data_IF_284176788458
#
_entry.id   IF_284176788458
#
_cell.length_a   1.000
_cell.length_b   1.000
_cell.length_c   1.000
_cell.angle_alpha   90.00
_cell.angle_beta   90.00
_cell.angle_gamma   90.00
#
_symmetry.space_group_name_H-M   'P 1'
#
loop_
_entity.id
_entity.type
_entity.pdbx_description
1 polymer ?
#
# COMPACT_ATOMS: atom_id res chain seq x y z
N UNK A 1 -14.33 -0.58 -8.74
CA UNK A 1 -13.12 -0.97 -8.35
C UNK A 1 -12.12 0.68 -8.10
N UNK A 2 -11.59 0.88 -9.91
CA UNK A 2 -10.87 2.16 -9.52
C UNK A 2 -10.61 3.11 -8.49
N UNK A 3 -12.34 3.71 -8.46
CA UNK A 3 -12.16 4.40 -7.29
C UNK A 3 -12.10 4.29 -6.29
N UNK A 4 -11.96 3.09 -5.55
CA UNK A 4 -11.60 2.64 -4.44
C UNK A 4 -10.13 2.94 -4.29
N UNK A 5 -9.53 1.81 -5.10
CA UNK A 5 -7.74 1.72 -5.42
C UNK A 5 -7.45 3.42 -5.26
N UNK A 6 -8.16 4.37 -5.84
CA UNK A 6 -7.27 5.89 -5.32
C UNK A 6 -7.65 6.01 -4.31
N UNK A 7 -8.34 6.12 -3.17
CA UNK A 7 -8.76 6.12 -1.93
C UNK A 7 -7.82 5.54 -0.99
N UNK A 8 -7.53 4.00 -1.45
CA UNK A 8 -6.93 3.56 -0.63
C UNK A 8 -5.70 3.72 -0.52
N UNK A 9 -4.81 3.77 -2.14
CA UNK A 9 -3.65 4.36 -2.31
C UNK A 9 -3.35 5.85 -1.77
N UNK A 10 -3.88 7.07 -1.46
CA UNK A 10 -3.95 8.22 -0.72
C UNK A 10 -3.83 7.92 1.09
N UNK A 11 -4.75 6.99 1.24
CA UNK A 11 -4.82 6.42 2.89
C UNK A 11 -3.76 6.05 2.91
N UNK A 12 -3.30 5.26 1.95
CA UNK A 12 -1.49 4.18 2.26
C UNK A 12 -0.69 5.17 2.70
N UNK A 13 -0.52 6.29 1.57
CA UNK A 13 0.63 7.45 1.51
C UNK A 13 1.06 8.32 2.99
N UNK A 14 -0.52 8.33 2.99
CA UNK A 14 -0.79 9.07 4.30
C UNK A 14 -0.18 8.56 5.41
N UNK A 15 -0.72 7.70 5.49
CA UNK A 15 -0.11 6.13 6.89
C UNK A 15 1.01 5.95 7.08
N UNK A 16 2.05 5.77 5.71
CA UNK A 16 3.38 4.91 5.77
C UNK A 16 4.11 6.63 5.80
N UNK A 17 4.02 7.71 5.65
CA UNK A 17 4.62 8.61 5.02
C UNK A 17 4.79 8.41 3.48
N UNK A 18 4.96 7.35 2.78
CA UNK A 18 5.65 7.52 1.52
C UNK A 18 4.79 7.14 0.14
N UNK A 19 5.20 8.51 -0.35
CA UNK A 19 4.60 8.89 -1.61
C UNK A 19 4.65 8.06 -2.90
N UNK A 20 5.90 7.24 -2.73
CA UNK A 20 6.06 6.23 -3.59
C UNK A 20 5.58 4.83 -3.50
N UNK A 21 4.79 4.18 -4.37
CA UNK A 21 3.53 2.89 -4.12
C UNK A 21 3.78 2.42 -5.38
N UNK A 22 3.57 1.04 -5.58
CA UNK A 22 3.24 0.00 -6.87
C UNK A 22 1.46 -0.53 -6.34
N UNK A 23 1.29 -0.75 -7.67
CA UNK A 23 -0.62 -1.27 -7.06
C UNK A 23 -0.43 -2.18 -8.42
N UNK A 24 -0.53 -3.38 -8.29
CA UNK A 24 -0.27 -5.09 -8.63
C UNK A 24 -1.16 -5.93 -8.57
N UNK A 25 -1.84 -6.11 -9.59
CA UNK A 25 -3.00 -7.56 -9.68
C UNK A 25 -2.44 -8.51 -10.46
N UNK A 26 -2.63 -9.85 -10.11
CA UNK A 26 -1.54 -11.12 -11.15
C UNK A 26 -2.76 -12.11 -11.06
N UNK A 27 -3.04 -12.36 -12.56
CA UNK A 27 -3.34 -13.36 -12.59
C UNK A 27 -3.08 -14.57 -13.46
N UNK A 28 -3.26 -15.65 -12.75
CA UNK A 28 -2.92 -17.06 -13.09
C UNK A 28 -1.72 -17.20 -12.30
N UNK A 29 -1.03 -18.59 -12.17
CA UNK A 29 0.47 -18.97 -11.29
C UNK A 29 1.68 -18.08 -11.98
N UNK A 30 1.88 -18.26 -13.38
CA UNK A 30 2.79 -18.07 -13.81
C UNK A 30 2.98 -15.93 -13.88
N UNK A 31 1.70 -15.80 -13.44
CA UNK A 31 1.94 -14.45 -12.97
C UNK A 31 2.37 -14.00 -11.66
N UNK A 32 2.57 -14.89 -11.07
CA UNK A 32 3.13 -15.34 -9.69
C UNK A 32 1.95 -14.74 -8.62
N UNK A 33 0.50 -15.52 -9.37
CA UNK A 33 -0.75 -15.35 -8.37
C UNK A 33 -0.50 -16.72 -7.53
N UNK A 34 -0.45 -16.07 -6.28
CA UNK A 34 -0.26 -17.10 -5.07
C UNK A 34 -1.73 -17.91 -4.39
N UNK A 35 -3.03 -16.98 -4.45
CA UNK A 35 -4.57 -16.55 -3.86
C UNK A 35 -5.13 -16.47 -5.21
N UNK A 36 -5.73 -17.45 -5.50
CA UNK A 36 -7.05 -17.42 -6.40
C UNK A 36 -8.26 -16.46 -6.41
N UNK A 37 -8.18 -15.73 -5.70
CA UNK A 37 -8.90 -15.00 -5.51
C UNK A 37 -8.81 -13.43 -6.27
N UNK A 38 -9.52 -12.48 -6.76
CA UNK A 38 -9.26 -11.49 -7.26
C UNK A 38 -8.52 -10.23 -6.06
N UNK A 39 -7.50 -10.13 -5.77
CA UNK A 39 -6.70 -9.08 -5.32
C UNK A 39 -6.13 -8.08 -5.42
N UNK A 40 -5.79 -6.84 -4.80
CA UNK A 40 -4.79 -5.79 -5.41
C UNK A 40 -3.91 -5.69 -4.46
N UNK A 41 -2.30 -5.50 -4.75
CA UNK A 41 -1.62 -5.19 -3.93
C UNK A 41 -1.37 -3.87 -4.17
N UNK A 42 -1.46 -2.72 -2.76
CA UNK A 42 -0.91 -1.74 -2.48
C UNK A 42 0.67 -1.73 -1.65
N UNK A 43 1.42 -1.01 -2.54
CA UNK A 43 2.87 -1.50 -1.58
C UNK A 43 3.91 -0.32 -1.70
N UNK A 44 3.81 0.04 -0.35
CA UNK A 44 4.73 1.81 -0.33
C UNK A 44 6.63 0.79 -0.38
N UNK A 45 6.80 2.01 -1.34
CA UNK A 45 8.48 2.04 -1.89
C UNK A 45 9.04 3.05 -1.14
N UNK A 46 9.66 2.87 0.10
CA UNK A 46 10.14 4.27 0.93
C UNK A 46 11.57 4.54 -0.17
N UNK A 47 12.10 6.10 0.02
CA UNK A 47 13.28 6.03 -0.53
C UNK A 47 14.58 5.26 -0.45
N UNK A 48 14.83 4.77 -1.59
CA UNK A 48 16.40 3.58 -1.29
C UNK A 48 17.62 4.18 -0.13
N UNK A 49 17.37 5.47 -0.63
CA UNK A 49 18.63 6.50 -0.43
C UNK A 49 18.72 6.97 1.01
N UNK A 50 17.79 7.01 1.63
CA UNK A 50 17.31 7.31 2.79
C UNK A 50 17.75 6.28 4.15
N UNK A 51 17.92 5.11 3.97
CA UNK A 51 18.34 4.12 4.60
C UNK A 51 19.83 3.70 4.63
N UNK A 52 20.60 4.29 3.59
CA UNK A 52 21.98 3.90 3.46
C UNK A 52 22.70 2.42 2.75
N UNK A 53 21.49 1.76 2.81
CA UNK A 53 21.52 0.67 2.67
C UNK A 53 21.20 0.27 0.96
N UNK A 54 22.20 0.50 0.02
CA UNK A 54 22.25 0.09 -0.88
C UNK A 54 22.00 -1.74 -0.90
N UNK A 55 20.81 -1.73 -1.21
CA UNK A 55 20.44 -2.86 -0.88
C UNK A 55 19.79 -3.79 -2.61
N UNK A 56 20.78 -4.17 -3.19
CA UNK A 56 20.95 -5.17 -4.34
C UNK A 56 18.93 -6.15 -4.40
N UNK A 57 18.94 -6.40 -3.68
CA UNK A 57 17.67 -7.25 -3.14
C UNK A 57 16.23 -6.20 -3.58
N UNK A 58 16.44 -4.54 -3.79
CA UNK A 58 15.49 -3.68 -4.85
C UNK A 58 14.84 -4.21 -6.11
N UNK A 59 15.00 -5.57 -6.43
CA UNK A 59 14.07 -6.05 -7.19
C UNK A 59 12.63 -6.04 -7.54
N UNK A 60 11.97 -5.39 -8.64
CA UNK A 60 10.78 -4.89 -8.30
C UNK A 60 10.44 -5.92 -8.71
N UNK A 61 9.17 -6.65 -7.82
CA UNK A 61 8.85 -7.79 -7.80
C UNK A 61 9.63 -9.04 -6.92
N UNK A 62 10.57 -9.00 -6.21
CA UNK A 62 11.53 -9.96 -6.20
C UNK A 62 10.95 -10.19 -4.62
N UNK A 63 11.36 -11.50 -3.89
CA UNK A 63 11.63 -11.57 -2.36
C UNK A 63 12.34 -10.55 -1.65
N UNK A 64 11.88 -9.51 -1.44
CA UNK A 64 12.32 -8.69 -0.56
C UNK A 64 12.44 -9.27 0.98
N UNK A 65 12.82 -8.82 1.87
CA UNK A 65 13.41 -9.35 3.15
C UNK A 65 11.73 -9.24 3.76
N UNK A 66 11.12 -10.12 4.00
CA UNK A 66 9.84 -10.27 4.66
C UNK A 66 9.94 -10.38 6.06
N UNK A 67 9.60 -9.49 6.95
CA UNK A 67 9.67 -9.92 8.58
C UNK A 67 7.79 -10.11 8.71
N UNK A 68 7.67 -10.50 10.18
CA UNK A 68 6.39 -10.67 10.48
C UNK A 68 6.48 -9.14 11.15
N UNK A 69 5.07 -8.83 10.72
CA UNK A 69 4.78 -7.38 11.69
C UNK A 69 4.36 -7.83 13.19
N UNK A 70 4.41 -7.16 14.53
CA UNK A 70 3.78 -7.75 15.55
C UNK A 70 2.67 -7.41 15.30
N UNK A 71 1.44 -7.94 16.61
CA UNK A 71 0.33 -7.97 16.15
C UNK A 71 -0.09 -6.08 16.83
N UNK A 72 0.76 -5.71 17.71
CA UNK A 72 0.40 -4.35 18.23
C UNK A 72 0.89 -3.35 17.32
N UNK A 73 1.58 -3.29 16.13
CA UNK A 73 2.10 -2.10 15.48
C UNK A 73 1.06 -2.76 14.20
N UNK A 74 0.59 -4.30 14.12
CA UNK A 74 -0.50 -4.10 12.83
C UNK A 74 -1.58 -3.35 13.46
N UNK A 75 -2.19 -3.74 14.45
CA UNK A 75 -3.42 -2.76 14.95
C UNK A 75 -3.16 -1.42 14.34
N UNK A 76 -2.39 -1.09 15.37
CA UNK A 76 -1.83 0.61 15.13
C UNK A 76 -2.02 0.93 13.88
N UNK A 77 -1.25 0.31 12.91
CA UNK A 77 -1.31 0.74 11.52
C UNK A 77 -2.73 0.61 10.71
N UNK A 78 -3.57 -0.61 11.05
CA UNK A 78 -4.71 -0.84 10.73
C UNK A 78 -6.12 0.38 11.16
N UNK A 79 -5.49 0.76 12.23
CA UNK A 79 -6.34 2.17 13.09
C UNK A 79 -6.03 3.52 11.85
N UNK A 80 -5.03 3.88 11.87
CA UNK A 80 -4.78 4.79 11.56
C UNK A 80 -4.89 4.78 9.93
N UNK A 81 -4.73 3.55 9.00
CA UNK A 81 -4.84 3.50 7.68
C UNK A 81 -6.79 3.48 7.66
N UNK A 82 -7.30 3.06 8.62
CA UNK A 82 -8.86 3.25 8.57
C UNK A 82 -9.39 4.80 8.31
N UNK A 83 -8.86 5.61 9.53
CA UNK A 83 -8.70 6.92 9.72
C UNK A 83 -8.43 7.65 8.56
N UNK A 84 -7.53 7.41 7.54
CA UNK A 84 -7.13 8.51 6.73
C UNK A 84 -8.11 8.10 5.49
N UNK A 85 -8.10 6.56 5.55
CA UNK A 85 -9.97 6.19 4.43
C UNK A 85 -10.90 7.34 4.76
N UNK A 86 -11.26 7.43 6.29
CA UNK A 86 -12.13 7.78 6.25
C UNK A 86 -12.45 9.58 5.86
N UNK A 87 -10.99 9.95 6.57
CA UNK A 87 -10.93 11.57 6.01
C UNK A 87 -10.58 11.75 4.97
N UNK A 88 -10.34 11.04 3.40
CA UNK A 88 -9.94 11.18 2.49
C UNK A 88 -11.42 11.25 1.84
N UNK A 89 -12.47 10.12 2.32
CA UNK A 89 -13.77 10.07 1.82
C UNK A 89 -14.65 11.39 2.28
N UNK A 90 -14.28 12.01 3.37
CA UNK A 90 -15.13 13.10 3.92
C UNK A 90 -14.65 14.26 3.13
N UNK A 91 -13.11 14.40 2.47
CA UNK A 91 -12.74 15.64 1.59
C UNK A 91 -13.25 15.16 0.58
N UNK A 92 -13.42 13.82 -0.23
CA UNK A 92 -14.16 13.76 -1.82
C UNK A 92 -15.52 14.43 -1.62
N UNK A 93 -16.44 13.84 -0.49
CA UNK A 93 -17.58 14.66 -0.26
C UNK A 93 -17.59 16.16 -0.52
N UNK A 94 -17.36 16.81 0.03
CA UNK A 94 -16.92 18.08 0.16
C UNK A 94 -16.67 18.75 -1.18
N UNK A 95 -15.66 18.52 -1.58
CA UNK A 95 -15.26 18.63 -2.86
C UNK A 95 -16.66 18.65 -3.85
N UNK A 96 -16.78 17.15 -4.22
CA UNK A 96 -18.11 16.74 -4.86
C UNK A 96 -19.44 17.74 -4.63
N UNK A 97 -19.73 18.31 -3.54
CA UNK A 97 -20.49 19.82 -3.32
C UNK A 97 -20.70 21.21 -3.40
N UNK A 98 -19.23 21.18 -4.00
CA UNK A 98 -18.82 22.92 -4.47
C UNK A 98 -19.02 22.31 -6.19
#
# INVERSE_FOLDING_TARGET
MGRYLRVLSNALARTTGVEDWNVVQNNGAAAAQVVMHMHFHLIPRPEIRASGRYSESFTMFGRGRREELDEEDAEHFAKDLRENVADILREEAHKAKL
#
